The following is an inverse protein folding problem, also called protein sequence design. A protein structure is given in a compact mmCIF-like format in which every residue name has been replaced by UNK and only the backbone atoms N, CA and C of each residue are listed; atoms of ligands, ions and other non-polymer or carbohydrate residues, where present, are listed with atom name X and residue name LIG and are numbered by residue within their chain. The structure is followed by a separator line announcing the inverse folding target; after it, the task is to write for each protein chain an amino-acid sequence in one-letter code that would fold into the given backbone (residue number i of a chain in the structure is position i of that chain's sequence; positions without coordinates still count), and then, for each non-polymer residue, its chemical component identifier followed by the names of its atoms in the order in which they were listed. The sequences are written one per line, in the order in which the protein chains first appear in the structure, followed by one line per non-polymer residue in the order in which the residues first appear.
data_IF_266181614487
#
_entry.id   IF_266181614487
#
_cell.length_a   1.000
_cell.length_b   1.000
_cell.length_c   1.000
_cell.angle_alpha   90.00
_cell.angle_beta   90.00
_cell.angle_gamma   90.00
#
_symmetry.space_group_name_H-M   'P 1'
#
loop_
_entity.id
_entity.type
_entity.pdbx_description
1 polymer ?
#
# COMPACT_ATOMS: atom_id res chain seq x y z
N UNK A 1 -9.94 19.58 10.49
CA UNK A 1 -9.84 19.27 9.15
C UNK A 1 -8.96 19.21 8.43
N UNK A 2 -7.76 20.20 9.14
CA UNK A 2 -6.70 19.61 7.92
C UNK A 2 -5.80 18.55 8.34
N UNK A 3 -5.89 18.12 9.55
CA UNK A 3 -5.00 16.76 10.00
C UNK A 3 -5.98 15.96 9.25
N UNK A 4 -7.01 15.74 9.07
CA UNK A 4 -7.84 14.23 8.32
C UNK A 4 -7.65 14.55 6.85
N UNK A 5 -7.65 15.64 5.81
CA UNK A 5 -6.85 15.52 4.81
C UNK A 5 -5.69 15.31 4.40
N UNK A 6 -4.76 16.11 5.32
CA UNK A 6 -2.99 15.49 5.31
C UNK A 6 -3.12 13.60 5.62
N UNK A 7 -3.57 13.16 6.66
CA UNK A 7 -3.38 11.70 6.58
C UNK A 7 -3.87 11.23 5.75
N UNK A 8 -5.17 11.39 5.15
CA UNK A 8 -5.70 10.86 3.77
C UNK A 8 -4.14 11.05 2.71
N UNK A 9 -4.13 12.08 2.49
CA UNK A 9 -3.04 12.51 0.74
C UNK A 9 -1.89 11.52 1.42
N UNK A 10 -1.03 11.26 2.82
CA UNK A 10 0.17 10.46 3.40
C UNK A 10 -0.01 9.09 2.91
N UNK A 11 -1.35 8.68 3.28
CA UNK A 11 -1.37 7.45 3.43
C UNK A 11 -1.92 6.83 1.90
N UNK A 12 -2.51 7.54 1.27
CA UNK A 12 -2.50 7.19 0.04
C UNK A 12 -1.19 6.97 -0.99
N UNK A 13 -0.08 8.24 -0.64
CA UNK A 13 0.96 8.31 -1.48
C UNK A 13 1.78 7.26 -1.26
N UNK A 14 1.75 6.69 0.11
CA UNK A 14 2.72 5.51 0.80
C UNK A 14 1.71 4.22 0.16
N UNK A 15 0.32 4.17 0.09
CA UNK A 15 -0.22 3.02 -0.58
C UNK A 15 0.39 2.56 -1.58
N UNK A 16 0.70 3.99 -2.55
CA UNK A 16 0.90 3.97 -3.70
C UNK A 16 2.45 3.34 -3.99
N UNK A 17 3.47 3.11 -3.62
CA UNK A 17 4.51 2.74 -3.45
C UNK A 17 4.29 0.92 -4.16
N UNK A 18 4.33 0.58 -4.92
CA UNK A 18 3.57 -0.50 -5.11
C UNK A 18 4.91 -1.36 -5.22
N UNK A 19 5.07 -2.63 -4.37
CA UNK A 19 6.20 -3.26 -3.97
C UNK A 19 6.47 -4.64 -4.96
N UNK A 20 5.40 -4.86 -5.62
CA UNK A 20 5.13 -6.07 -6.66
C UNK A 20 5.62 -5.81 -7.73
N UNK A 21 5.26 -4.42 -8.02
CA UNK A 21 6.21 -4.02 -9.14
C UNK A 21 7.73 -3.72 -9.39
N UNK A 22 7.87 -3.15 -8.13
CA UNK A 22 9.46 -2.76 -8.10
C UNK A 22 10.02 -4.14 -7.46
N UNK A 23 9.51 -5.04 -7.18
CA UNK A 23 10.25 -6.61 -6.83
C UNK A 23 10.61 -7.39 -7.69
N UNK A 24 9.28 -7.07 -8.61
CA UNK A 24 9.43 -8.19 -9.83
C UNK A 24 10.40 -7.45 -11.27
N UNK A 25 10.08 -6.20 -11.35
CA UNK A 25 11.26 -5.49 -11.79
C UNK A 25 12.71 -5.97 -11.40
N UNK A 26 13.38 -5.88 -10.41
CA UNK A 26 14.48 -5.90 -9.78
C UNK A 26 14.80 -7.30 -9.87
N UNK A 27 14.07 -8.22 -9.20
CA UNK A 27 14.01 -9.79 -9.64
C UNK A 27 13.96 -10.75 -10.84
N UNK A 28 13.04 -10.19 -11.41
CA UNK A 28 12.80 -10.79 -12.43
C UNK A 28 12.60 -9.83 -13.73
N UNK A 29 13.33 -9.05 -13.78
CA UNK A 29 13.22 -8.03 -15.36
C UNK A 29 11.98 -7.58 -16.04
N UNK A 30 10.69 -8.01 -15.45
CA UNK A 30 9.65 -7.48 -16.16
C UNK A 30 8.87 -6.95 -14.84
N UNK A 31 7.83 -6.44 -15.00
CA UNK A 31 6.38 -5.76 -14.08
C UNK A 31 5.45 -6.88 -14.60
N UNK A 32 5.26 -7.23 -13.20
CA UNK A 32 4.32 -8.73 -12.80
C UNK A 32 2.80 -8.31 -13.03
N UNK A 33 2.76 -7.28 -13.28
CA UNK A 33 1.51 -6.90 -14.21
C UNK A 33 1.54 -7.04 -15.47
N UNK A 34 2.06 -7.14 -15.87
CA UNK A 34 2.48 -7.75 -17.45
C UNK A 34 2.08 -9.37 -17.46
N UNK A 35 2.51 -10.16 -16.32
CA UNK A 35 2.14 -11.29 -16.27
C UNK A 35 1.21 -11.97 -15.14
N UNK A 36 0.68 -13.37 -15.30
CA UNK A 36 -0.37 -13.84 -14.97
C UNK A 36 -1.25 -13.17 -14.94
N UNK A 37 -2.01 -13.27 -13.59
CA UNK A 37 -3.53 -12.34 -13.71
C UNK A 37 -3.38 -10.74 -14.01
N UNK A 38 -2.57 -10.19 -14.42
CA UNK A 38 -2.06 -8.67 -14.44
C UNK A 38 -2.17 -8.41 -12.99
N UNK A 39 -2.27 -8.86 -11.41
CA UNK A 39 -2.63 -8.33 -10.55
C UNK A 39 -1.46 -7.87 -9.95
N UNK A 40 -0.77 -6.42 -9.33
CA UNK A 40 0.12 -6.21 -8.53
C UNK A 40 0.06 -6.58 -7.27
N UNK A 41 0.00 -7.79 -6.56
CA UNK A 41 -0.38 -8.50 -5.98
C UNK A 41 0.61 -9.63 -5.12
N UNK A 42 1.01 -10.33 -3.99
CA UNK A 42 1.57 -11.25 -3.76
C UNK A 42 0.74 -12.72 -4.64
N UNK A 43 -0.25 -12.86 -4.69
CA UNK A 43 -0.53 -13.85 -5.08
C UNK A 43 -0.07 -14.40 -6.25
N UNK A 44 -0.39 -12.89 -7.12
CA UNK A 44 0.67 -12.94 -9.05
C UNK A 44 1.99 -13.17 -8.84
N UNK A 45 2.66 -12.48 -7.52
CA UNK A 45 4.09 -12.20 -7.45
C UNK A 45 4.26 -14.06 -7.44
N UNK A 46 3.99 -14.71 -6.23
CA UNK A 46 4.09 -16.04 -6.22
C UNK A 46 4.14 -16.82 -7.59
N UNK A 47 2.86 -16.48 -8.32
CA UNK A 47 2.37 -17.30 -9.52
C UNK A 47 3.84 -16.88 -10.84
N UNK A 48 4.04 -15.77 -10.66
CA UNK A 48 4.83 -15.00 -11.97
C UNK A 48 6.01 -15.04 -11.72
N UNK A 49 6.38 -14.83 -10.56
CA UNK A 49 8.09 -14.32 -9.96
C UNK A 49 8.66 -15.51 -8.93
N UNK A 50 7.82 -16.50 -8.01
CA UNK A 50 8.54 -17.07 -7.32
C UNK A 50 7.94 -16.95 -5.64
N UNK A 51 8.22 -18.17 -5.11
CA UNK A 51 8.02 -17.99 -3.37
C UNK A 51 8.75 -16.43 -2.87
N UNK A 52 10.16 -16.51 -2.65
CA UNK A 52 10.68 -15.33 -2.41
C UNK A 52 10.47 -14.13 -2.44
N UNK A 53 10.18 -13.74 -3.82
CA UNK A 53 9.81 -12.30 -4.17
C UNK A 53 8.44 -12.66 -3.63
N UNK A 54 7.20 -13.51 -3.49
CA UNK A 54 6.12 -12.98 -2.80
C UNK A 54 6.09 -12.54 -1.45
N UNK A 55 7.18 -13.31 -0.39
CA UNK A 55 6.91 -13.01 0.76
C UNK A 55 7.45 -11.61 0.93
N UNK A 56 8.40 -11.34 -0.18
CA UNK A 56 8.94 -9.76 0.30
C UNK A 56 7.62 -9.34 -0.09
N UNK A 57 7.36 -8.94 -0.94
CA UNK A 57 5.97 -8.41 -1.44
C UNK A 57 5.39 -8.38 -0.52
N UNK A 58 5.04 -9.29 0.18
CA UNK A 58 3.51 -9.53 1.38
C UNK A 58 4.32 -8.47 2.58
N UNK A 59 5.38 -8.73 2.90
CA UNK A 59 5.60 -7.97 3.90
C UNK A 59 6.08 -6.70 3.92
N UNK A 60 6.52 -6.03 2.62
CA UNK A 60 6.36 -4.81 2.42
C UNK A 60 4.75 -3.80 2.18
N UNK A 61 3.68 -4.99 1.44
CA UNK A 61 2.33 -4.40 1.52
C UNK A 61 1.97 -4.34 3.05
N UNK A 62 2.06 -5.09 3.62
CA UNK A 62 1.72 -4.94 5.12
C UNK A 62 2.49 -3.62 5.86
N UNK A 63 3.68 -3.95 5.61
CA UNK A 63 4.38 -2.81 6.63
C UNK A 63 3.68 -1.43 5.84
N UNK A 64 3.87 -1.14 4.68
CA UNK A 64 3.16 0.04 4.47
C UNK A 64 2.05 0.56 5.30
N UNK A 65 0.84 -0.54 5.33
CA UNK A 65 -0.18 -0.18 6.08
C UNK A 65 -0.09 -0.36 7.39
N UNK A 66 0.85 -0.62 7.76
CA UNK A 66 0.97 -0.37 9.69
C UNK A 66 1.95 0.98 9.81
N UNK A 67 2.72 1.17 8.55
CA UNK A 67 3.51 2.62 8.96
C UNK A 67 2.10 3.74 8.47
N UNK A 68 1.38 3.94 8.24
CA UNK A 68 0.49 4.95 7.75
C UNK A 68 -0.59 4.67 9.14
N UNK A 69 -0.68 3.72 9.84
CA UNK A 69 -1.58 3.34 11.00
C UNK A 69 -0.92 4.19 12.14
N UNK A 70 0.56 3.76 12.23
CA UNK A 70 1.31 4.67 13.11
C UNK A 70 1.39 5.64 12.74
N UNK A 71 1.53 6.34 12.06
CA UNK A 71 1.52 7.79 11.43
C UNK A 71 0.18 8.51 12.03
N UNK A 72 -1.24 7.95 11.94
CA UNK A 72 -2.37 8.43 12.10
C UNK A 72 -2.10 8.07 13.55
N UNK A 73 -1.84 7.26 14.46
CA UNK A 73 -1.97 7.12 15.54
C UNK A 73 -1.21 8.70 16.43
N UNK A 74 -0.18 8.45 15.81
CA UNK A 74 1.21 10.12 16.07
C UNK A 74 0.50 11.27 16.31
N UNK A 75 -0.72 11.32 14.91
CA UNK A 75 -0.88 12.25 15.00
C UNK A 75 -2.10 12.66 16.07
N UNK A 76 -2.87 11.91 16.16
CA UNK A 76 -3.75 12.11 16.98
C UNK A 76 -3.60 11.96 18.26
N UNK A 77 -2.40 11.96 18.62
CA UNK A 77 -1.52 12.04 20.22
C UNK A 77 -0.86 14.01 19.97
N UNK A 78 -0.18 13.62 19.05
CA UNK A 78 -0.11 15.23 19.14
C UNK A 78 -0.92 16.31 18.72
N UNK A 79 -2.02 16.13 17.84
CA UNK A 79 -3.01 17.19 17.93
C UNK A 79 -4.13 16.93 18.57
N UNK A 80 -4.61 17.77 19.33
CA UNK A 80 -5.94 17.74 20.54
C UNK A 80 -7.24 18.03 19.65
N UNK A 81 -7.95 17.59 20.02
CA UNK A 81 -9.16 17.33 19.43
C UNK A 81 -9.77 16.64 18.14
N UNK A 82 -8.92 15.70 18.02
CA UNK A 82 -9.30 14.74 16.71
C UNK A 82 -9.78 13.75 17.06
N UNK A 83 -10.65 13.05 16.36
CA UNK A 83 -11.17 11.52 16.61
C UNK A 83 -10.20 10.86 16.35
N UNK A 84 -9.29 9.83 16.97
CA UNK A 84 -8.54 8.85 16.79
C UNK A 84 -8.56 7.85 15.95
N UNK A 85 -10.09 7.29 16.12
CA UNK A 85 -10.23 6.29 15.54
C UNK A 85 -11.10 6.95 14.03
N UNK A 86 -11.30 8.36 13.23
CA UNK A 86 -11.70 8.63 12.29
C UNK A 86 -9.73 8.68 11.57
N UNK A 87 -8.91 9.17 11.99
CA UNK A 87 -7.97 9.44 11.59
C UNK A 87 -7.12 7.80 11.03
N UNK A 88 -7.11 6.63 12.24
CA UNK A 88 -6.92 5.39 11.66
C UNK A 88 -8.01 4.73 10.45
N UNK A 89 -8.95 4.99 10.81
CA UNK A 89 -9.62 4.33 9.46
C UNK A 89 -9.53 5.01 8.16
N UNK A 90 -9.37 6.69 8.11
CA UNK A 90 -9.31 7.26 6.14
C UNK A 90 -7.77 7.03 6.41
N UNK A 91 -6.80 6.55 6.99
CA UNK A 91 -4.93 5.96 6.82
C UNK A 91 -5.77 4.56 6.24
N UNK A 92 -6.44 3.55 7.01
CA UNK A 92 -6.52 2.57 6.27
C UNK A 92 -7.27 2.09 4.94
N UNK A 93 -8.17 3.03 4.77
CA UNK A 93 -8.82 3.30 3.59
C UNK A 93 -8.12 3.95 1.80
N UNK A 94 -7.43 4.91 2.78
CA UNK A 94 -6.35 5.72 1.65
C UNK A 94 -5.12 5.01 1.43
N UNK A 95 -4.70 3.85 2.35
CA UNK A 95 -3.58 2.86 1.85
C UNK A 95 -4.00 2.16 0.91
N UNK A 96 -5.23 1.67 1.30
CA UNK A 96 -5.52 0.80 -0.02
C UNK A 96 -6.09 1.39 -1.39
N UNK A 97 -6.69 2.01 -1.38
CA UNK A 97 -6.91 2.95 -2.41
C UNK A 97 -5.72 3.31 -2.90
N UNK A 98 -4.30 3.87 -2.13
CA UNK A 98 -2.96 4.40 -2.67
C UNK A 98 -2.54 2.62 -3.67
N UNK A 99 -2.82 1.74 -2.93
CA UNK A 99 -2.62 0.24 -3.31
C UNK A 99 -3.01 -0.38 -4.36
N UNK A 100 -4.40 0.05 -4.36
CA UNK A 100 -5.09 -0.14 -5.71
C UNK A 100 -5.02 0.32 -7.28
N UNK A 101 -5.16 1.96 -6.51
CA UNK A 101 -4.76 2.84 -7.84
C UNK A 101 -3.59 3.79 -7.76
N UNK A 102 -2.56 3.29 -7.80
CA UNK A 102 -0.83 3.53 -7.19
C UNK A 102 -1.00 5.32 -8.40
N UNK A 103 -0.54 6.30 -8.06
CA UNK A 103 -0.62 7.67 -8.91
C UNK A 103 1.22 7.45 -9.27
N UNK A 104 2.15 6.33 -8.75
CA UNK A 104 3.81 6.22 -8.99
C UNK A 104 3.13 5.02 -10.57
N UNK A 105 2.54 4.52 -10.56
CA UNK A 105 2.54 3.54 -11.20
C UNK A 105 0.83 3.29 -12.50
N UNK A 106 0.55 3.92 -12.56
CA UNK A 106 -0.30 4.54 -13.91
C UNK A 106 -2.06 4.16 -13.47
N UNK A 107 -1.77 3.98 -11.83
CA UNK A 107 -3.26 4.11 -11.02
C UNK A 107 -3.71 2.75 -11.29
N UNK A 108 -3.10 1.30 -12.18
CA UNK A 108 -3.32 0.16 -12.05
C UNK A 108 -2.34 -0.68 -10.84
N UNK A 109 -3.16 -1.14 -9.48
CA UNK A 109 -2.38 -1.88 -9.40
C UNK A 109 -2.74 -3.15 -8.14
N UNK A 110 -2.27 -3.37 -6.87
CA UNK A 110 -3.13 -4.58 -6.91
C UNK A 110 -4.78 -4.55 -6.02
N UNK A 111 -5.08 -6.29 -5.49
CA UNK A 111 -6.37 -5.99 -5.00
C UNK A 111 -6.84 -5.20 -3.45
N UNK A 112 -5.54 -4.96 -2.64
CA UNK A 112 -6.05 -4.42 -1.44
C UNK A 112 -5.86 -5.54 -0.24
N UNK A 113 -6.14 -7.01 -0.81
CA UNK A 113 -5.89 -7.52 -0.03
C UNK A 113 -4.86 -7.88 1.26
N UNK A 114 -3.85 -8.18 0.61
CA UNK A 114 -2.92 -7.64 1.68
C UNK A 114 -2.45 -6.36 2.15
N UNK A 115 -3.15 -5.49 2.17
CA UNK A 115 -2.79 -4.50 2.77
C UNK A 115 -4.37 -3.69 3.38
N UNK A 116 -5.46 -4.24 3.65
CA UNK A 116 -6.29 -4.30 4.05
C UNK A 116 -5.93 -5.11 5.30
#
# INVERSE_FOLDING_TARGET
MAAYIIIAIIAYLVGSINFSVIISKRMAGFDVREKGSGNAGTTNMLRSVGVKAAIITLLCDILKGVVVILIAILIGNIVDGLDDALLVQLAGIFVIVGHTFPIFFGFKGGKGIATS
#
